data_IF_629007191962
#
_entry.id   IF_629007191962
#
_cell.length_a   1.000
_cell.length_b   1.000
_cell.length_c   1.000
_cell.angle_alpha   90.00
_cell.angle_beta   90.00
_cell.angle_gamma   90.00
#
_symmetry.space_group_name_H-M   'P 1'
#
loop_
_entity.id
_entity.type
_entity.pdbx_description
1 polymer ?
#
# COMPACT_ATOMS: atom_id res chain seq x y z
N UNK A 1 23.30 -21.06 4.56
CA UNK A 1 23.79 -20.12 4.20
C UNK A 1 23.46 -19.53 3.13
N UNK A 2 23.75 -18.41 2.68
CA UNK A 2 23.26 -17.75 1.78
C UNK A 2 24.05 -17.83 0.74
N UNK A 3 23.91 -18.61 -0.19
CA UNK A 3 25.33 -18.61 -1.68
C UNK A 3 24.69 -17.77 -2.99
N UNK A 4 23.67 -16.97 -2.98
CA UNK A 4 23.51 -15.65 -3.90
C UNK A 4 21.96 -15.29 -3.97
N UNK A 5 22.47 -14.03 -4.64
CA UNK A 5 20.89 -13.58 -4.37
C UNK A 5 20.77 -12.44 -5.62
N UNK A 6 18.99 -12.27 -5.87
CA UNK A 6 18.78 -11.12 -6.78
C UNK A 6 18.24 -9.67 -5.54
N UNK A 7 18.28 -8.90 -5.72
CA UNK A 7 17.78 -7.78 -5.07
C UNK A 7 16.44 -7.51 -5.65
N UNK A 8 15.84 -6.92 -5.08
CA UNK A 8 14.21 -6.21 -5.37
C UNK A 8 14.41 -5.33 -6.87
N UNK A 9 13.99 -5.72 -7.56
CA UNK A 9 13.95 -4.40 -8.49
C UNK A 9 11.81 -4.22 -9.24
N UNK A 10 11.83 -2.92 -9.53
CA UNK A 10 10.21 -2.95 -9.58
C UNK A 10 10.03 -3.48 -10.85
N UNK A 11 10.65 -3.87 -11.89
CA UNK A 11 10.25 -4.77 -12.99
C UNK A 11 9.51 -5.74 -12.32
N UNK A 12 10.16 -6.51 -11.72
CA UNK A 12 10.18 -8.25 -11.32
C UNK A 12 9.12 -8.57 -9.90
N UNK A 13 9.18 -6.98 -9.25
CA UNK A 13 8.10 -7.17 -7.93
C UNK A 13 8.91 -8.17 -6.46
N UNK A 14 9.95 -8.51 -6.70
CA UNK A 14 10.31 -9.37 -5.76
C UNK A 14 11.74 -9.19 -5.88
N UNK A 15 12.47 -9.94 -4.71
CA UNK A 15 13.60 -10.75 -4.36
C UNK A 15 13.73 -11.97 -4.09
N UNK A 16 15.00 -12.41 -4.67
CA UNK A 16 15.42 -13.80 -4.45
C UNK A 16 16.56 -14.22 -3.73
N UNK A 17 16.15 -15.10 -3.00
CA UNK A 17 18.01 -15.81 -2.70
C UNK A 17 17.94 -17.38 -2.44
N UNK A 18 19.14 -17.44 -2.87
CA UNK A 18 19.40 -19.16 -3.37
C UNK A 18 20.25 -19.33 -1.83
N UNK A 19 19.61 -20.48 -0.89
CA UNK A 19 20.18 -20.97 0.08
C UNK A 19 20.39 -22.35 0.23
N UNK A 20 21.28 -22.88 0.82
CA UNK A 20 21.72 -24.10 1.21
C UNK A 20 21.52 -24.28 2.97
N UNK A 21 20.06 -25.30 3.08
CA UNK A 21 19.88 -25.45 4.52
C UNK A 21 19.61 -27.00 4.41
N UNK A 22 19.83 -27.82 5.35
CA UNK A 22 19.74 -28.88 5.93
C UNK A 22 19.98 -30.01 4.57
N UNK A 23 21.18 -29.48 3.98
CA UNK A 23 21.40 -30.39 2.89
C UNK A 23 20.31 -30.55 1.65
N UNK A 24 19.92 -29.46 1.64
CA UNK A 24 18.75 -29.01 0.34
C UNK A 24 19.21 -27.32 -0.38
N UNK A 25 19.14 -27.16 -1.60
CA UNK A 25 19.22 -26.08 -1.79
C UNK A 25 18.23 -25.82 -2.27
N UNK A 26 17.94 -24.03 -1.71
CA UNK A 26 16.01 -23.59 -1.66
C UNK A 26 16.23 -21.94 -2.18
N UNK A 27 15.94 -21.88 -2.96
CA UNK A 27 14.81 -20.41 -3.82
C UNK A 27 14.11 -19.71 -2.62
N UNK A 28 14.36 -18.83 -2.03
CA UNK A 28 13.50 -17.96 -1.15
C UNK A 28 13.28 -16.93 -1.88
N UNK A 29 11.96 -16.38 -1.89
CA UNK A 29 11.49 -15.03 -2.52
C UNK A 29 10.27 -14.63 -1.53
N UNK A 30 10.56 -13.40 -1.83
CA UNK A 30 10.04 -11.92 -0.93
C UNK A 30 9.57 -11.07 -2.21
N UNK A 31 8.24 -10.28 -2.22
CA UNK A 31 7.65 -9.32 -3.30
C UNK A 31 6.48 -9.63 -3.31
N UNK A 32 5.71 -9.13 -3.77
CA UNK A 32 4.49 -8.92 -4.56
C UNK A 32 3.43 -10.55 -4.49
N UNK A 33 2.99 -10.78 -3.05
CA UNK A 33 2.30 -11.82 -3.08
C UNK A 33 1.05 -12.78 -4.62
N UNK A 34 0.51 -11.49 -5.09
CA UNK A 34 -0.52 -12.12 -6.62
C UNK A 34 1.09 -12.89 -7.44
N UNK A 35 2.12 -12.35 -7.76
CA UNK A 35 3.02 -13.18 -8.22
C UNK A 35 3.52 -14.31 -7.78
N UNK A 36 3.29 -14.41 -6.85
CA UNK A 36 3.43 -15.76 -6.25
C UNK A 36 2.55 -17.07 -6.42
N UNK A 37 1.49 -16.81 -5.96
CA UNK A 37 0.31 -17.30 -5.80
C UNK A 37 -0.28 -17.80 -7.25
N UNK A 38 0.01 -16.65 -8.31
CA UNK A 38 -0.73 -17.46 -9.74
C UNK A 38 0.83 -18.61 -10.03
N UNK A 39 2.03 -18.49 -9.87
CA UNK A 39 3.30 -19.76 -9.71
C UNK A 39 3.16 -20.61 -8.93
N UNK A 40 2.37 -20.51 -8.34
CA UNK A 40 2.24 -21.59 -6.92
C UNK A 40 1.85 -22.98 -6.89
N UNK A 41 1.80 -24.00 -6.42
CA UNK A 41 1.72 -25.00 -6.52
C UNK A 41 0.03 -25.33 -6.10
N UNK A 42 -0.51 -24.30 -5.45
CA UNK A 42 -2.04 -23.68 -4.68
C UNK A 42 -3.18 -24.41 -5.80
N UNK A 43 -4.00 -24.75 -5.43
CA UNK A 43 -5.52 -25.03 -6.12
C UNK A 43 -6.39 -23.86 -6.40
N UNK A 44 -7.14 -23.84 -7.08
CA UNK A 44 -7.81 -22.45 -7.69
C UNK A 44 -8.46 -21.76 -6.42
N UNK A 45 -9.09 -23.13 -5.23
CA UNK A 45 -9.72 -22.11 -4.38
C UNK A 45 -8.74 -21.76 -3.01
N UNK A 46 -7.47 -22.36 -3.06
CA UNK A 46 -6.67 -21.74 -2.48
C UNK A 46 -6.19 -20.31 -3.09
N UNK A 47 -5.78 -20.65 -4.50
CA UNK A 47 -5.80 -19.02 -4.90
C UNK A 47 -6.17 -18.01 -4.21
N UNK A 48 -7.79 -18.23 -4.51
CA UNK A 48 -9.21 -17.19 -4.35
C UNK A 48 -8.47 -16.94 -2.72
N UNK A 49 -8.90 -17.37 -2.18
CA UNK A 49 -8.76 -17.51 -0.76
C UNK A 49 -7.54 -16.55 0.25
N UNK A 50 -6.38 -16.53 -1.20
CA UNK A 50 -5.33 -15.98 -0.50
C UNK A 50 -5.27 -14.70 -1.61
N UNK A 51 -5.68 -14.52 -2.39
CA UNK A 51 -6.09 -12.82 -2.91
C UNK A 51 -7.19 -12.45 -2.26
N UNK A 52 -7.99 -12.84 -1.71
CA UNK A 52 -9.28 -12.38 -0.88
C UNK A 52 -8.58 -11.51 0.40
N UNK A 53 -7.76 -12.52 0.87
CA UNK A 53 -6.70 -12.14 1.99
C UNK A 53 -5.98 -10.70 2.03
N UNK A 54 -4.94 -10.94 0.85
CA UNK A 54 -4.60 -10.01 0.70
C UNK A 54 -5.38 -8.47 -0.08
N UNK A 55 -6.31 -8.78 -0.48
CA UNK A 55 -7.64 -7.57 -0.34
C UNK A 55 -7.78 -7.02 0.33
N UNK A 56 -7.99 -8.01 1.38
CA UNK A 56 -8.66 -7.63 2.87
C UNK A 56 -7.57 -6.66 3.31
N UNK A 57 -6.36 -7.17 3.95
CA UNK A 57 -5.33 -6.13 4.23
C UNK A 57 -4.55 -5.37 3.73
N UNK A 58 -4.81 -4.99 2.59
CA UNK A 58 -4.57 -4.23 1.65
C UNK A 58 -5.35 -2.96 2.01
N UNK A 59 -6.88 -3.25 2.34
CA UNK A 59 -7.97 -2.62 2.23
C UNK A 59 -7.85 -1.70 3.97
N UNK A 60 -7.00 -2.32 4.61
CA UNK A 60 -6.84 -1.86 6.06
C UNK A 60 -5.25 -1.16 6.32
N UNK A 61 -4.86 -1.05 4.87
CA UNK A 61 -3.67 0.02 5.11
C UNK A 61 -2.19 -0.80 5.63
N UNK A 62 -2.54 -2.12 5.55
CA UNK A 62 -0.76 -2.95 5.47
C UNK A 62 -0.50 -2.97 4.07
N UNK A 63 1.15 -2.61 4.44
CA UNK A 63 2.03 -3.16 3.46
C UNK A 63 2.03 -4.95 2.95
N UNK A 64 1.66 -5.67 2.09
CA UNK A 64 1.97 -7.41 2.00
C UNK A 64 2.63 -7.67 1.11
N UNK A 65 3.67 -8.38 1.94
CA UNK A 65 4.64 -8.89 1.29
C UNK A 65 4.29 -10.35 1.07
N UNK A 66 4.37 -10.93 0.12
CA UNK A 66 4.37 -12.62 -0.13
C UNK A 66 5.56 -13.21 0.42
N UNK A 67 5.80 -14.65 0.89
CA UNK A 67 7.27 -15.53 1.14
C UNK A 67 6.46 -16.66 0.44
N UNK A 68 7.63 -17.07 -0.29
CA UNK A 68 7.24 -18.48 -1.60
C UNK A 68 8.75 -18.85 -1.36
N UNK A 69 8.87 -20.58 -1.73
CA UNK A 69 10.29 -21.15 -2.12
C UNK A 69 9.90 -21.98 -2.70
N UNK A 70 11.30 -22.69 -3.49
CA UNK A 70 11.17 -23.37 -4.52
C UNK A 70 12.27 -24.41 -4.22
N UNK A 71 12.54 -25.45 -4.05
CA UNK A 71 13.43 -26.71 -3.77
C UNK A 71 13.85 -26.52 -5.32
N UNK A 72 15.55 -26.94 -5.23
CA UNK A 72 15.87 -27.15 -6.83
C UNK A 72 16.86 -27.62 -6.74
N UNK A 73 17.55 -29.27 -7.17
CA UNK A 73 18.82 -29.59 -7.64
C UNK A 73 19.82 -28.70 -7.36
N UNK A 74 21.21 -29.27 -6.25
CA UNK A 74 22.06 -28.42 -6.65
C UNK A 74 22.85 -28.16 -7.71
N UNK A 75 22.93 -26.90 -8.27
CA UNK A 75 23.46 -26.55 -9.26
C UNK A 75 24.90 -25.59 -8.98
N UNK A 76 26.16 -25.80 -9.28
CA UNK A 76 26.96 -25.26 -9.26
C UNK A 76 27.10 -24.05 -9.48
N UNK A 77 26.93 -23.46 -10.67
CA UNK A 77 26.89 -22.37 -11.43
C UNK A 77 25.31 -21.97 -11.84
N UNK A 78 24.66 -22.08 -10.79
CA UNK A 78 23.61 -21.14 -10.62
C UNK A 78 23.46 -19.70 -10.77
N UNK A 79 22.78 -19.24 -12.02
CA UNK A 79 22.61 -17.58 -12.43
C UNK A 79 21.28 -17.15 -12.47
N UNK A 80 20.46 -16.56 -11.72
CA UNK A 80 19.51 -15.78 -11.16
C UNK A 80 18.67 -15.38 -12.93
N UNK A 81 19.56 -14.65 -13.47
CA UNK A 81 19.37 -13.85 -15.03
C UNK A 81 18.47 -15.44 -16.16
N UNK A 82 19.80 -16.19 -16.16
CA UNK A 82 19.26 -17.73 -16.95
C UNK A 82 18.69 -18.58 -16.06
N UNK A 83 18.52 -19.20 -15.20
CA UNK A 83 18.13 -20.24 -14.20
C UNK A 83 16.87 -19.74 -13.58
N UNK A 84 16.37 -18.91 -13.28
CA UNK A 84 15.51 -19.09 -12.73
C UNK A 84 14.00 -18.84 -13.70
N UNK A 85 12.79 -19.88 -12.59
CA UNK A 85 11.92 -20.15 -13.31
C UNK A 85 10.82 -19.54 -11.87
N UNK A 86 9.66 -18.91 -12.40
CA UNK A 86 8.93 -18.65 -11.53
C UNK A 86 7.93 -19.93 -11.79
N UNK A 87 8.02 -21.24 -11.66
CA UNK A 87 6.77 -22.48 -11.88
C UNK A 87 7.19 -23.03 -10.71
N UNK A 88 6.00 -23.53 -9.92
CA UNK A 88 5.82 -24.65 -8.67
C UNK A 88 6.29 -23.87 -7.48
N UNK A 89 5.58 -22.61 -7.21
CA UNK A 89 6.34 -22.29 -5.96
C UNK A 89 5.57 -23.00 -5.12
N UNK A 90 6.03 -23.11 -4.03
CA UNK A 90 5.23 -23.30 -2.46
C UNK A 90 5.35 -21.81 -1.99
N UNK A 91 3.86 -21.81 -1.98
CA UNK A 91 3.43 -20.06 -1.21
C UNK A 91 3.55 -20.76 -0.05
N UNK A 92 4.52 -19.74 0.63
CA UNK A 92 4.46 -20.23 2.78
C UNK A 92 4.06 -19.24 3.22
N UNK A 93 2.89 -18.26 2.94
CA UNK A 93 2.53 -16.98 3.32
C UNK A 93 2.72 -15.50 3.31
N UNK A 94 2.34 -14.56 3.90
CA UNK A 94 2.13 -13.38 3.94
C UNK A 94 2.82 -12.63 5.14
N UNK A 95 3.53 -12.09 4.66
CA UNK A 95 4.06 -11.24 5.98
C UNK A 95 3.42 -9.56 5.56
N UNK A 96 2.64 -8.92 6.92
CA UNK A 96 2.20 -7.57 6.29
C UNK A 96 3.09 -6.70 7.42
N UNK A 97 3.07 -5.44 6.73
CA UNK A 97 3.81 -4.40 7.22
C UNK A 97 3.01 -2.83 7.92
N UNK A 98 2.95 -2.43 8.63
CA UNK A 98 1.71 -1.36 9.15
C UNK A 98 3.32 -0.10 9.61
N UNK A 99 3.27 0.73 8.98
CA UNK A 99 3.54 1.53 9.85
C UNK A 99 2.54 2.55 11.11
N UNK A 100 3.02 1.89 11.90
CA UNK A 100 1.69 2.47 13.30
C UNK A 100 1.83 4.14 13.13
N UNK A 101 0.46 4.92 13.32
CA UNK A 101 0.82 5.94 13.92
C UNK A 101 1.04 6.41 14.75
N UNK A 102 1.79 7.84 15.12
CA UNK A 102 2.62 8.05 16.30
C UNK A 102 1.52 8.30 17.24
N UNK A 103 1.93 7.76 18.14
CA UNK A 103 0.86 8.44 19.74
C UNK A 103 0.35 9.67 19.74
N UNK A 104 1.41 10.60 19.54
CA UNK A 104 0.64 11.99 19.82
C UNK A 104 -0.07 12.41 18.86
N UNK A 105 0.18 11.83 17.56
CA UNK A 105 -0.78 12.15 16.52
C UNK A 105 -2.29 12.57 16.72
N UNK A 106 -2.77 11.56 17.19
CA UNK A 106 -4.16 12.37 17.68
C UNK A 106 -4.83 13.02 18.92
N UNK A 107 -4.00 13.41 19.63
CA UNK A 107 -4.24 14.71 20.64
C UNK A 107 -3.50 15.48 19.67
N UNK A 108 -2.87 15.87 19.10
CA UNK A 108 -2.16 16.52 18.13
C UNK A 108 -3.33 16.98 17.23
N UNK A 109 -4.17 15.86 16.56
CA UNK A 109 -5.09 16.71 16.01
C UNK A 109 -6.06 17.11 16.76
N UNK A 110 -6.89 16.77 17.50
CA UNK A 110 -7.78 17.10 18.40
C UNK A 110 -7.40 18.43 19.13
N UNK A 111 -6.51 18.56 19.40
CA UNK A 111 -5.86 20.04 20.20
C UNK A 111 -6.04 21.17 18.49
N UNK A 112 -5.21 20.81 17.88
CA UNK A 112 -5.66 21.47 15.93
C UNK A 112 -6.72 21.82 16.18
N UNK A 113 -7.91 20.93 15.96
CA UNK A 113 -9.59 21.02 15.70
C UNK A 113 -10.59 21.92 17.00
N UNK A 114 -9.75 21.81 18.64
CA UNK A 114 -10.50 22.44 19.20
C UNK A 114 -9.94 23.93 18.72
N UNK A 115 -8.61 24.25 18.38
CA UNK A 115 -8.18 25.88 18.06
C UNK A 115 -9.09 26.21 17.25
N UNK A 116 -10.07 25.42 16.62
CA UNK A 116 -11.31 25.67 15.11
C UNK A 116 -10.47 25.34 13.61
N UNK A 117 -9.07 24.70 13.62
CA UNK A 117 -8.68 24.28 12.41
C UNK A 117 -8.78 23.30 11.96
N UNK A 118 -9.17 23.40 10.75
CA UNK A 118 -9.83 21.94 10.11
C UNK A 118 -8.57 20.93 9.68
N UNK A 119 -8.81 19.66 10.21
CA UNK A 119 -7.48 19.41 9.33
C UNK A 119 -7.82 18.29 8.37
N UNK A 120 -7.17 18.13 7.24
CA UNK A 120 -7.98 17.47 5.80
C UNK A 120 -6.61 16.67 5.62
N UNK A 121 -6.80 15.29 5.42
CA UNK A 121 -5.59 14.31 4.79
C UNK A 121 -5.88 14.31 3.57
N UNK A 122 -4.48 14.52 2.36
CA UNK A 122 -4.41 14.21 1.13
C UNK A 122 -3.42 13.44 1.11
N UNK A 123 -3.93 12.20 0.36
CA UNK A 123 -2.93 11.13 0.07
C UNK A 123 -2.43 10.53 -0.89
N UNK A 124 -1.32 9.77 -1.79
CA UNK A 124 -0.93 9.32 -2.99
C UNK A 124 -1.92 7.54 -2.49
N UNK A 125 -2.41 7.18 -1.58
CA UNK A 125 -2.60 6.42 -0.84
C UNK A 125 -4.11 5.67 -1.28
N UNK A 126 -4.48 4.39 -1.56
CA UNK A 126 -6.20 4.02 -1.25
C UNK A 126 -7.04 4.89 -1.01
N UNK A 127 -8.31 5.00 -0.90
CA UNK A 127 -9.52 5.60 -0.30
C UNK A 127 -9.20 4.64 0.90
N UNK A 128 -9.38 3.55 0.85
CA UNK A 128 -9.72 2.44 2.00
C UNK A 128 -8.34 2.31 3.12
N UNK A 129 -7.42 3.26 3.01
CA UNK A 129 -6.32 3.27 3.49
C UNK A 129 -6.53 3.90 4.12
N UNK A 130 -6.58 5.29 3.40
CA UNK A 130 -6.86 7.02 3.69
C UNK A 130 -7.90 7.26 5.03
N UNK A 131 -9.07 6.44 4.78
CA UNK A 131 -10.22 6.32 5.59
C UNK A 131 -9.84 5.39 6.86
N UNK A 132 -8.90 4.64 7.18
CA UNK A 132 -8.78 3.63 7.79
C UNK A 132 -7.56 4.56 9.04
N UNK A 133 -7.09 5.28 8.30
CA UNK A 133 -5.72 6.27 8.93
C UNK A 133 -6.28 7.33 9.46
N UNK A 134 -7.59 8.06 8.63
CA UNK A 134 -7.92 9.08 9.41
C UNK A 134 -8.70 8.91 10.73
N UNK A 135 -9.59 8.02 10.26
CA UNK A 135 -10.52 7.29 11.72
C UNK A 135 -9.43 7.33 12.95
N UNK A 136 -8.29 6.63 12.72
CA UNK A 136 -7.19 5.87 13.56
C UNK A 136 -6.48 7.23 14.61
N UNK A 137 -7.00 8.26 14.00
CA UNK A 137 -5.89 9.74 14.36
C UNK A 137 -7.42 10.24 14.79
N UNK A 138 -8.49 9.89 14.73
CA UNK A 138 -10.31 10.96 15.50
C UNK A 138 -10.08 11.81 14.68
N UNK A 139 -10.16 11.53 13.40
CA UNK A 139 -10.73 12.23 12.26
C UNK A 139 -12.01 11.60 12.26
N UNK A 140 -13.06 12.46 11.93
CA UNK A 140 -14.90 11.94 11.84
C UNK A 140 -15.19 11.82 9.84
N UNK A 141 -14.98 11.01 9.87
CA UNK A 141 -15.40 10.56 8.74
C UNK A 141 -17.47 10.30 8.35
N UNK A 142 -17.48 11.85 7.75
CA UNK A 142 -19.35 11.25 7.01
C UNK A 142 -19.29 10.88 6.36
N UNK A 143 -20.44 10.28 5.54
CA UNK A 143 -20.60 10.55 4.42
C UNK A 143 -20.97 11.41 3.42
N UNK A 144 -20.06 11.80 2.17
CA UNK A 144 -19.67 12.60 1.36
C UNK A 144 -18.33 13.26 2.12
N UNK A 145 -18.00 13.09 3.23
CA UNK A 145 -16.48 13.89 3.80
C UNK A 145 -14.92 13.52 2.86
N UNK A 146 -15.33 11.98 1.96
CA UNK A 146 -14.21 11.35 1.22
C UNK A 146 -14.35 11.41 -0.23
N UNK A 147 -13.31 11.89 -0.75
CA UNK A 147 -13.06 12.33 -2.42
C UNK A 147 -11.78 11.08 -2.79
N UNK A 148 -12.57 10.67 -3.85
CA UNK A 148 -10.84 10.17 -4.30
C UNK A 148 -10.71 11.31 -5.41
N UNK A 149 -9.12 10.83 -6.57
CA UNK A 149 -8.83 11.67 -7.05
C UNK A 149 -9.41 11.32 -8.91
N UNK A 150 -10.20 10.26 -8.62
CA UNK A 150 -10.77 10.05 -9.93
C UNK A 150 -12.62 10.65 -10.28
N UNK A 151 -13.10 11.10 -8.92
CA UNK A 151 -14.01 11.97 -8.64
C UNK A 151 -13.81 13.56 -8.86
N UNK A 152 -12.25 14.13 -7.86
CA UNK A 152 -11.53 15.13 -8.39
C UNK A 152 -11.57 15.44 -10.05
N UNK A 153 -11.14 14.64 -10.53
CA UNK A 153 -10.87 15.14 -11.79
C UNK A 153 -12.13 15.70 -12.56
N UNK A 154 -13.51 14.80 -12.58
CA UNK A 154 -14.42 15.26 -13.03
C UNK A 154 -15.11 16.52 -13.06
N UNK A 155 -14.68 16.92 -11.43
CA UNK A 155 -15.14 18.50 -10.39
C UNK A 155 -14.76 19.42 -11.06
N UNK A 156 -15.86 20.39 -11.89
CA UNK A 156 -15.59 21.97 -11.95
C UNK A 156 -14.81 22.35 -10.52
N UNK A 157 -13.88 24.06 -11.12
CA UNK A 157 -13.75 24.90 -9.61
C UNK A 157 -14.52 24.97 -8.81
N UNK A 158 -15.68 25.19 -9.09
CA UNK A 158 -16.89 26.01 -8.49
C UNK A 158 -17.10 25.14 -7.61
N UNK A 159 -17.71 22.98 -8.03
CA UNK A 159 -18.03 21.98 -7.52
C UNK A 159 -17.39 21.90 -5.90
N UNK A 160 -16.06 21.91 -6.95
CA UNK A 160 -14.49 21.38 -5.89
C UNK A 160 -14.90 22.32 -4.68
N UNK A 161 -14.72 23.93 -4.92
CA UNK A 161 -15.10 24.56 -3.71
C UNK A 161 -16.20 24.89 -2.84
N UNK A 162 -17.41 23.93 -3.19
CA UNK A 162 -18.68 23.74 -3.23
C UNK A 162 -18.45 22.66 -1.94
N UNK A 163 -17.79 21.64 -2.26
CA UNK A 163 -17.55 20.20 -1.65
C UNK A 163 -16.33 20.32 -0.52
N UNK A 164 -15.49 21.36 -0.90
CA UNK A 164 -14.02 21.17 0.40
C UNK A 164 -14.34 21.91 1.50
N UNK A 165 -15.58 22.69 2.34
CA UNK A 165 -16.24 22.22 3.77
C UNK A 165 -16.35 21.05 4.31
N UNK A 166 -16.83 20.20 3.71
CA UNK A 166 -17.45 18.80 3.94
C UNK A 166 -16.13 17.81 3.83
N UNK A 167 -14.94 18.16 3.40
CA UNK A 167 -13.91 16.53 3.22
C UNK A 167 -13.08 16.50 4.60
N UNK A 168 -12.71 15.76 4.37
CA UNK A 168 -11.94 15.45 5.62
C UNK A 168 -10.73 14.34 4.63
N UNK A 169 -10.69 13.87 3.90
CA UNK A 169 -9.91 12.73 3.07
C UNK A 169 -10.11 13.08 1.80
N UNK A 170 -9.07 13.05 1.19
CA UNK A 170 -8.84 13.06 -0.44
C UNK A 170 -7.92 12.45 -0.82
N UNK A 171 -8.11 11.02 -1.36
CA UNK A 171 -7.21 9.94 -1.44
C UNK A 171 -7.07 9.44 -3.09
N UNK A 172 -5.60 8.89 -3.11
CA UNK A 172 -5.20 9.02 -4.93
C UNK A 172 -4.48 10.15 -5.25
N UNK A 173 -4.41 11.37 -4.64
CA UNK A 173 -3.96 12.56 -4.84
C UNK A 173 -2.46 12.32 -5.47
N UNK A 174 -2.12 13.04 -7.29
CA UNK A 174 -1.30 13.49 -7.42
C UNK A 174 -0.45 14.86 -7.33
N UNK A 175 1.09 15.13 -7.27
CA UNK A 175 1.18 16.89 -6.99
C UNK A 175 0.41 17.88 -7.32
N UNK A 176 -0.02 17.74 -8.50
CA UNK A 176 -1.21 18.21 -9.30
C UNK A 176 -2.06 18.94 -8.45
N UNK A 177 -3.24 17.94 -8.65
CA UNK A 177 -4.19 17.84 -7.58
C UNK A 177 -3.88 18.40 -6.27
N UNK A 178 -2.76 18.13 -5.49
CA UNK A 178 -2.43 18.94 -4.37
C UNK A 178 -2.57 20.54 -4.27
N UNK A 179 -1.97 20.56 -5.27
CA UNK A 179 -2.20 22.04 -5.75
C UNK A 179 -3.19 22.54 -6.43
N UNK A 180 -4.38 22.04 -7.08
CA UNK A 180 -5.42 21.88 -7.21
C UNK A 180 -6.25 22.64 -5.91
N UNK A 181 -6.12 21.77 -4.95
CA UNK A 181 -7.40 21.71 -3.43
C UNK A 181 -6.38 22.63 -2.93
N UNK A 182 -5.04 23.13 -2.74
CA UNK A 182 -5.07 23.92 -1.71
C UNK A 182 -5.12 25.16 -2.34
N UNK A 183 -5.19 25.55 -3.75
CA UNK A 183 -5.17 26.70 -4.30
C UNK A 183 -6.72 26.86 -4.25
N UNK A 184 -7.65 25.86 -4.37
CA UNK A 184 -9.43 26.38 -4.20
C UNK A 184 -9.58 27.05 -2.44
N UNK A 185 -8.65 26.16 -1.87
CA UNK A 185 -9.14 26.64 -0.48
C UNK A 185 -8.60 28.06 -0.40
N UNK A 186 -7.57 28.58 -0.86
CA UNK A 186 -7.13 29.84 -0.60
C UNK A 186 -7.97 31.24 -1.48
N UNK A 187 -8.56 30.52 -2.24
CA UNK A 187 -9.67 31.05 -3.32
C UNK A 187 -10.66 31.23 -2.30
N UNK A 188 -10.99 30.27 -1.66
CA UNK A 188 -12.39 30.59 -0.77
C UNK A 188 -11.87 31.82 0.80
N UNK A 189 -10.56 32.06 0.57
CA UNK A 189 -10.15 32.91 1.57
C UNK A 189 -9.87 32.19 2.92
N UNK A 190 -9.57 30.71 2.60
CA UNK A 190 -8.90 30.22 4.15
C UNK A 190 -7.22 30.21 3.77
N UNK A 191 -6.59 30.33 5.06
CA UNK A 191 -5.21 30.01 5.53
C UNK A 191 -5.20 28.72 5.46
N UNK A 192 -3.98 27.96 4.09
CA UNK A 192 -3.74 26.70 4.44
C UNK A 192 -2.53 26.26 4.57
N UNK A 193 -2.05 25.42 5.89
CA UNK A 193 -0.87 24.82 6.41
C UNK A 193 -0.97 23.67 5.17
N UNK A 194 0.55 23.20 4.84
CA UNK A 194 0.60 21.54 4.22
C UNK A 194 2.20 21.25 5.10
N UNK A 195 2.01 20.33 6.05
CA UNK A 195 3.21 19.45 6.32
C UNK A 195 3.68 18.01 5.29
#
# INVERSE_FOLDING_TARGET
SILSSLPFNAVNKFSASLIHEHGKHMLVFLGAPDIFINHSMLNSAEQKEALETINSLARSGELVVGVATKEIEKKEDFVFSRDLKLTDLSFRGLITLRDPVRSSVKDAIRSVEVAGIKVVVMTGDHRGTAEAIAKEVGIQIKKGSVLDSSELQTLSDADLKRRLPFLRVISRVSPLDKTRIVKAFQEMGEVVAKT
#
